data_IF_564095770116
#
_entry.id   IF_564095770116
#
_cell.length_a   1.000
_cell.length_b   1.000
_cell.length_c   1.000
_cell.angle_alpha   90.00
_cell.angle_beta   90.00
_cell.angle_gamma   90.00
#
_symmetry.space_group_name_H-M   'P 1'
#
loop_
_entity.id
_entity.type
_entity.pdbx_description
1 polymer ?
#
# COMPACT_ATOMS: atom_id res chain seq x y z
N UNK A 1 -1.72 28.27 24.25
CA UNK A 1 -2.84 27.71 24.34
C UNK A 1 -2.04 25.97 24.00
N UNK A 2 -1.63 25.33 25.29
CA UNK A 2 -1.50 23.72 25.75
C UNK A 2 -2.29 22.89 24.81
N UNK A 3 -2.40 22.37 23.67
CA UNK A 3 -2.56 21.29 22.86
C UNK A 3 -3.00 20.21 23.29
N UNK A 4 -3.60 19.41 23.93
CA UNK A 4 -3.56 17.70 24.40
C UNK A 4 -2.40 17.31 23.72
N UNK A 5 -2.01 17.15 22.46
CA UNK A 5 -1.14 16.90 21.58
C UNK A 5 0.70 17.09 22.08
N UNK A 6 0.55 17.93 22.06
CA UNK A 6 2.40 18.35 22.97
C UNK A 6 2.51 17.68 24.48
N UNK A 7 1.49 17.40 24.98
CA UNK A 7 1.54 16.94 26.51
C UNK A 7 1.84 15.56 26.17
N UNK A 8 0.89 14.35 25.61
CA UNK A 8 1.21 13.70 25.25
C UNK A 8 2.62 12.90 24.31
N UNK A 9 2.86 13.94 23.40
CA UNK A 9 4.43 13.97 23.13
C UNK A 9 5.03 14.05 23.84
N UNK A 10 5.12 14.88 25.00
CA UNK A 10 6.32 15.13 25.45
C UNK A 10 6.79 13.98 26.72
N UNK A 11 5.27 13.77 27.17
CA UNK A 11 5.43 13.32 28.65
C UNK A 11 5.82 11.07 28.22
N UNK A 12 4.90 11.13 27.07
CA UNK A 12 4.74 9.87 26.89
C UNK A 12 6.06 9.08 25.97
N UNK A 13 6.25 9.84 25.13
CA UNK A 13 6.96 9.36 23.60
C UNK A 13 8.05 9.59 23.94
N UNK A 14 8.62 11.01 23.82
CA UNK A 14 9.87 11.52 23.97
C UNK A 14 11.20 10.70 25.05
N UNK A 15 10.43 10.85 26.15
CA UNK A 15 11.28 10.01 27.67
C UNK A 15 11.89 8.60 27.07
N UNK A 16 10.58 7.69 26.38
CA UNK A 16 11.09 6.41 26.27
C UNK A 16 12.03 6.18 25.30
N UNK A 17 12.39 7.07 24.67
CA UNK A 17 13.11 7.07 23.20
C UNK A 17 14.28 7.82 23.32
N UNK A 18 14.63 8.63 24.33
CA UNK A 18 15.37 9.48 24.77
C UNK A 18 16.62 8.36 25.24
N UNK A 19 16.78 6.72 25.94
CA UNK A 19 17.84 6.39 25.75
C UNK A 19 18.69 5.46 24.78
N UNK A 20 17.81 5.98 23.33
CA UNK A 20 18.24 5.56 22.26
C UNK A 20 18.76 6.37 21.45
N UNK A 21 17.99 7.41 21.90
CA UNK A 21 18.58 8.78 20.63
C UNK A 21 18.45 9.88 21.59
N UNK A 22 19.64 10.08 22.07
CA UNK A 22 19.01 11.17 23.26
C UNK A 22 19.48 12.65 22.79
N UNK A 23 20.06 13.04 21.84
CA UNK A 23 20.72 14.52 21.16
C UNK A 23 19.01 15.35 20.63
N UNK A 24 18.35 14.03 19.90
CA UNK A 24 17.61 14.37 18.95
C UNK A 24 16.15 14.93 19.89
N UNK A 25 16.17 13.57 21.08
CA UNK A 25 14.53 13.76 21.89
C UNK A 25 15.11 15.24 22.99
N UNK A 26 16.27 15.48 23.05
CA UNK A 26 16.81 16.60 24.02
C UNK A 26 16.00 17.72 23.31
N UNK A 27 16.69 18.20 22.21
CA UNK A 27 16.24 19.13 20.84
C UNK A 27 14.32 18.95 20.95
N UNK A 28 14.28 18.33 21.00
CA UNK A 28 12.44 18.00 20.15
C UNK A 28 11.61 18.16 21.47
N UNK A 29 12.03 17.81 22.82
CA UNK A 29 11.88 18.37 24.03
C UNK A 29 11.67 19.49 24.95
N UNK A 30 13.39 19.85 24.30
CA UNK A 30 13.57 21.76 24.78
C UNK A 30 12.53 22.52 23.95
N UNK A 31 12.28 22.02 22.51
CA UNK A 31 11.54 23.30 21.70
C UNK A 31 9.87 22.82 21.59
N UNK A 32 9.26 21.54 22.50
CA UNK A 32 8.15 21.80 22.66
C UNK A 32 7.74 22.38 24.03
N UNK A 33 8.51 22.12 24.99
CA UNK A 33 8.05 23.39 25.97
C UNK A 33 9.21 24.03 26.85
N UNK A 34 8.54 24.68 27.79
CA UNK A 34 9.37 25.71 28.02
C UNK A 34 9.76 25.73 29.84
N UNK A 35 9.44 24.67 30.54
CA UNK A 35 8.58 24.46 31.97
C UNK A 35 9.94 23.50 32.48
N UNK A 36 11.00 22.84 31.87
CA UNK A 36 11.90 21.97 32.18
C UNK A 36 13.13 22.46 31.15
N UNK A 37 14.17 22.27 32.00
CA UNK A 37 15.58 22.92 31.11
C UNK A 37 16.15 22.01 30.33
N UNK A 38 15.70 20.56 30.70
CA UNK A 38 16.26 19.28 29.95
C UNK A 38 15.50 17.99 30.27
N UNK A 39 15.39 17.16 29.43
CA UNK A 39 14.56 15.85 29.62
C UNK A 39 15.40 15.03 30.77
N UNK A 40 16.58 15.11 30.70
CA UNK A 40 17.48 14.41 31.32
C UNK A 40 17.03 14.41 32.79
N UNK A 41 16.22 15.72 33.08
CA UNK A 41 15.86 15.92 34.66
C UNK A 41 14.48 15.74 35.08
N UNK A 42 13.44 15.36 33.99
CA UNK A 42 11.86 15.29 33.67
C UNK A 42 11.98 14.09 34.30
N UNK A 43 10.74 14.07 35.31
CA UNK A 43 9.88 12.85 35.84
C UNK A 43 9.84 11.73 34.55
N UNK A 44 10.03 10.27 34.94
CA UNK A 44 9.82 9.36 33.98
C UNK A 44 7.87 8.92 34.56
N UNK A 45 7.53 8.90 32.63
CA UNK A 45 6.18 8.98 32.62
C UNK A 45 5.50 7.81 33.40
N UNK A 46 4.55 7.63 34.08
CA UNK A 46 4.03 7.20 35.57
C UNK A 46 2.86 6.67 34.44
N UNK A 47 2.09 5.55 33.87
CA UNK A 47 0.69 5.33 33.56
C UNK A 47 -0.38 5.82 34.56
N UNK A 48 -1.14 6.06 33.74
CA UNK A 48 -2.43 6.68 34.59
C UNK A 48 -3.56 6.07 33.78
N UNK A 49 -4.35 5.07 34.68
CA UNK A 49 -5.95 5.00 34.10
C UNK A 49 -6.64 5.72 32.54
N UNK A 50 -6.89 6.73 33.67
CA UNK A 50 -7.39 8.05 32.91
C UNK A 50 -6.89 8.16 30.82
N UNK A 51 -5.35 7.67 30.96
CA UNK A 51 -4.83 7.67 29.70
C UNK A 51 -5.35 6.59 28.92
N UNK A 52 -6.10 5.57 29.55
CA UNK A 52 -6.70 4.25 28.67
C UNK A 52 -7.40 4.75 27.41
N UNK A 53 -7.31 5.01 26.08
CA UNK A 53 -8.44 5.10 24.94
C UNK A 53 -8.51 4.13 23.98
N UNK A 54 -9.15 2.71 24.83
CA UNK A 54 -9.31 1.90 24.33
C UNK A 54 -9.89 1.61 22.70
N UNK A 55 -11.21 2.47 23.45
CA UNK A 55 -12.26 2.83 21.96
C UNK A 55 -11.51 3.22 21.13
N UNK A 56 -10.44 4.49 21.25
CA UNK A 56 -9.88 5.35 20.07
C UNK A 56 -8.81 4.66 19.51
N UNK A 57 -8.06 3.41 20.32
CA UNK A 57 -7.30 2.37 20.09
C UNK A 57 -7.77 1.98 18.98
N UNK A 58 -8.84 1.08 19.22
CA UNK A 58 -9.38 0.24 18.71
C UNK A 58 -9.87 0.86 17.19
N UNK A 59 -10.65 1.97 17.30
CA UNK A 59 -11.11 2.58 15.91
C UNK A 59 -9.79 3.12 14.96
N UNK A 60 -8.26 3.08 15.48
CA UNK A 60 -7.32 3.94 14.75
C UNK A 60 -6.63 2.75 13.88
N UNK A 61 -6.75 1.09 14.68
CA UNK A 61 -6.60 -0.36 14.25
C UNK A 61 -7.46 -0.61 12.95
N UNK A 62 -8.80 0.10 12.80
CA UNK A 62 -9.66 -0.83 11.84
C UNK A 62 -9.36 0.50 11.05
N UNK A 63 -9.26 1.43 11.14
CA UNK A 63 -8.49 2.01 9.59
C UNK A 63 -7.21 2.14 9.47
N UNK A 64 -6.23 1.70 10.41
CA UNK A 64 -5.12 1.17 10.03
C UNK A 64 -5.42 0.23 8.50
N UNK A 65 -6.35 -0.67 9.44
CA UNK A 65 -6.37 -1.93 8.42
C UNK A 65 -7.14 -1.78 7.07
N UNK A 66 -7.99 -0.98 7.26
CA UNK A 66 -8.47 -0.65 5.72
C UNK A 66 -7.53 0.10 5.21
N UNK A 67 -6.43 1.22 5.24
CA UNK A 67 -5.96 2.06 4.80
C UNK A 67 -5.01 0.90 4.00
N UNK A 68 -4.43 -0.13 4.75
CA UNK A 68 -3.24 -1.25 4.48
C UNK A 68 -4.21 -2.22 3.41
N UNK A 69 -5.40 -2.44 3.55
CA UNK A 69 -5.88 -3.12 2.48
C UNK A 69 -6.29 -2.29 1.37
N UNK A 70 -6.41 -1.01 1.05
CA UNK A 70 -6.28 -0.27 0.13
C UNK A 70 -5.36 0.00 -1.04
N UNK A 71 -4.01 0.12 -0.22
CA UNK A 71 -2.73 0.15 -0.33
C UNK A 71 -2.15 -1.07 -1.27
N UNK A 72 -2.51 -2.51 -0.41
CA UNK A 72 -1.64 -3.32 -1.13
C UNK A 72 -2.99 -3.56 -2.11
N UNK A 73 -4.08 -3.62 -2.49
CA UNK A 73 -4.63 -3.55 -4.14
C UNK A 73 -4.29 -2.58 -4.97
N UNK A 74 -4.00 -1.54 -4.27
CA UNK A 74 -3.45 -0.30 -5.31
C UNK A 74 -1.51 -0.55 -5.68
N UNK A 75 -1.47 -1.37 -4.77
CA UNK A 75 0.13 -1.88 -5.17
C UNK A 75 0.11 -3.23 -5.94
N UNK A 76 -0.97 -4.09 -6.34
CA UNK A 76 -1.00 -5.28 -6.58
C UNK A 76 -1.48 -4.67 -8.43
N UNK A 77 -2.19 -3.64 -8.20
CA UNK A 77 -2.17 -2.90 -9.42
C UNK A 77 -1.16 -1.92 -10.06
N UNK A 78 -0.22 -1.75 -9.89
CA UNK A 78 0.64 -1.02 -10.31
C UNK A 78 -0.15 0.37 -10.36
N UNK A 79 -1.13 0.84 -9.21
CA UNK A 79 -1.67 2.39 -9.60
C UNK A 79 -0.67 3.15 -8.78
N UNK A 80 -0.46 4.55 -9.56
CA UNK A 80 0.31 5.32 -9.21
C UNK A 80 -0.39 6.27 -7.96
N UNK A 81 0.75 6.53 -6.89
CA UNK A 81 -0.30 7.73 -6.00
C UNK A 81 -0.84 8.46 -5.72
N UNK A 82 -0.44 9.28 -7.20
CA UNK A 82 -0.85 10.30 -7.27
C UNK A 82 -2.59 10.30 -8.21
N UNK A 83 -2.62 8.73 -8.51
CA UNK A 83 -4.12 8.71 -9.03
C UNK A 83 -4.76 8.37 -7.63
N UNK A 84 -6.27 9.39 -7.67
CA UNK A 84 -6.81 9.69 -6.89
C UNK A 84 -8.21 8.43 -6.96
N UNK A 85 -8.70 7.93 -6.47
CA UNK A 85 -10.06 6.44 -6.84
C UNK A 85 -11.35 6.68 -5.31
N UNK A 86 -12.39 6.48 -6.01
CA UNK A 86 -13.10 5.96 -5.42
C UNK A 86 -13.28 5.21 -4.58
N UNK A 87 -14.01 5.22 -3.37
CA UNK A 87 -13.57 3.79 -1.79
C UNK A 87 -15.02 3.90 -1.53
N UNK A 88 -15.78 2.61 -1.80
CA UNK A 88 -16.43 2.33 -1.29
C UNK A 88 -16.27 1.48 -0.09
N UNK A 89 -16.99 1.82 1.04
CA UNK A 89 -16.81 0.89 2.20
C UNK A 89 -18.19 -0.20 2.13
N UNK A 90 -18.19 -1.19 2.27
CA UNK A 90 -19.43 -1.93 2.79
C UNK A 90 -19.40 -2.47 4.42
N UNK A 91 -20.34 -2.16 5.47
CA UNK A 91 -20.55 -2.70 6.08
C UNK A 91 -21.66 -2.65 6.78
N UNK A 92 -22.42 -4.01 7.52
CA UNK A 92 -23.56 -3.91 8.30
C UNK A 92 -23.32 -3.35 9.83
N UNK A 93 -22.15 -3.34 10.61
CA UNK A 93 -21.64 -2.76 11.37
C UNK A 93 -22.10 -1.17 11.78
N UNK A 94 -23.10 -0.89 12.88
CA UNK A 94 -23.16 0.59 13.16
C UNK A 94 -21.84 1.45 13.60
N UNK A 95 -21.11 0.60 14.90
CA UNK A 95 -19.91 1.13 15.32
C UNK A 95 -18.48 1.59 14.23
N UNK A 96 -18.47 0.77 13.38
CA UNK A 96 -17.44 0.58 12.21
C UNK A 96 -18.29 1.96 11.03
N UNK A 97 -19.52 2.20 10.76
CA UNK A 97 -20.21 2.82 9.64
C UNK A 97 -19.24 4.42 10.88
N UNK A 98 -19.78 3.97 11.68
CA UNK A 98 -19.22 5.46 12.78
C UNK A 98 -17.95 5.92 12.66
N UNK A 99 -17.05 5.04 13.00
CA UNK A 99 -15.41 5.21 12.92
C UNK A 99 -15.08 5.54 11.31
N UNK A 100 -15.96 5.32 10.62
CA UNK A 100 -15.42 5.29 8.92
C UNK A 100 -15.81 6.71 8.46
N UNK A 101 -16.95 7.15 8.58
CA UNK A 101 -17.52 8.53 8.72
C UNK A 101 -16.57 10.07 9.57
N UNK A 102 -16.20 9.22 10.47
CA UNK A 102 -15.59 10.08 11.36
C UNK A 102 -14.10 10.27 10.78
N UNK A 103 -13.89 8.96 9.93
CA UNK A 103 -12.22 8.85 9.29
C UNK A 103 -12.22 9.04 7.84
N UNK A 104 -12.94 9.92 7.31
CA UNK A 104 -13.13 10.19 5.65
C UNK A 104 -11.45 10.81 5.10
N UNK A 105 -10.94 11.46 6.03
CA UNK A 105 -9.47 12.84 6.16
C UNK A 105 -8.52 11.56 5.97
N UNK A 106 -8.44 10.75 7.08
CA UNK A 106 -7.27 9.39 6.66
C UNK A 106 -7.39 8.67 5.10
N UNK A 107 -8.65 8.28 4.58
CA UNK A 107 -8.84 7.67 3.69
C UNK A 107 -8.14 8.46 2.27
N UNK A 108 -8.60 10.01 2.47
CA UNK A 108 -8.27 10.63 1.05
C UNK A 108 -6.85 10.94 1.41
N UNK A 109 -6.32 11.29 2.46
CA UNK A 109 -4.69 11.41 2.54
C UNK A 109 -3.93 10.24 2.13
N UNK A 110 -4.22 9.41 3.18
CA UNK A 110 -2.96 7.81 3.36
C UNK A 110 -3.52 6.92 2.22
N UNK A 111 -4.73 6.61 1.76
CA UNK A 111 -4.81 6.01 0.85
C UNK A 111 -5.16 6.42 -0.64
N UNK A 112 -5.34 7.74 -0.75
CA UNK A 112 -5.23 8.61 -1.76
C UNK A 112 -7.37 8.02 -2.50
N UNK A 113 -7.98 8.04 -1.89
CA UNK A 113 -9.19 8.30 -1.94
C UNK A 113 -9.93 9.78 -2.76
N UNK A 114 -10.18 9.59 -3.28
CA UNK A 114 -11.12 11.09 -4.04
C UNK A 114 -12.47 10.85 -3.27
N UNK A 115 -13.17 9.78 -3.13
CA UNK A 115 -14.39 9.72 -2.40
C UNK A 115 -14.68 8.85 -1.81
N UNK A 116 -15.39 9.00 -0.43
CA UNK A 116 -14.93 7.84 0.00
C UNK A 116 -17.08 7.60 0.53
N UNK A 117 -17.23 6.51 0.14
CA UNK A 117 -18.75 5.98 0.21
C UNK A 117 -18.94 5.25 1.25
N UNK A 118 -19.78 4.99 2.43
CA UNK A 118 -20.04 4.11 3.30
C UNK A 118 -21.25 3.74 3.08
N UNK A 119 -21.47 2.37 2.66
CA UNK A 119 -22.98 1.89 2.75
C UNK A 119 -22.96 1.10 3.16
N UNK A 120 -24.10 0.05 3.30
CA UNK A 120 -24.50 -1.52 4.15
C UNK A 120 -24.97 -2.50 3.39
N UNK A 121 -24.93 -1.79 1.29
CA UNK A 121 -25.13 -3.45 1.44
C UNK A 121 -24.19 -2.74 -0.33
N UNK A 122 -24.20 -3.41 -1.13
CA UNK A 122 -23.37 -3.50 -2.68
C UNK A 122 -24.02 -2.51 -3.66
N UNK A 123 -24.57 -1.70 -3.63
CA UNK A 123 -25.58 -1.24 -4.23
C UNK A 123 -25.22 -0.34 -4.96
N UNK A 124 -25.02 0.33 -6.46
CA UNK A 124 -24.27 1.05 -7.04
C UNK A 124 -22.52 1.09 -7.43
N UNK A 125 -22.16 -0.46 -7.09
CA UNK A 125 -20.86 -0.82 -7.27
C UNK A 125 -20.88 -2.04 -8.48
N UNK A 126 -19.42 -1.31 -9.32
CA UNK A 126 -19.96 -2.38 -10.83
C UNK A 126 -19.29 -3.55 -10.37
N UNK A 127 -19.83 -4.29 -10.81
CA UNK A 127 -19.41 -6.07 -10.93
C UNK A 127 -17.56 -5.76 -11.17
N UNK A 128 -17.18 -5.24 -11.97
CA UNK A 128 -15.76 -4.55 -12.43
C UNK A 128 -14.80 -4.03 -10.82
N UNK A 129 -15.59 -4.08 -10.07
CA UNK A 129 -14.99 -3.04 -8.80
C UNK A 129 -13.99 -4.32 -8.31
N UNK A 130 -12.79 -3.73 -7.93
CA UNK A 130 -11.99 -4.46 -7.19
C UNK A 130 -12.06 -4.53 -5.74
N UNK A 131 -12.25 -5.53 -5.03
CA UNK A 131 -12.41 -5.80 -3.57
C UNK A 131 -11.42 -5.88 -2.76
N UNK A 132 -11.18 -5.67 -1.20
CA UNK A 132 -10.84 -5.76 -0.47
C UNK A 132 -11.48 -6.28 0.78
N UNK A 133 -10.88 -7.49 1.85
CA UNK A 133 -12.06 -7.63 2.82
C UNK A 133 -11.06 -7.07 4.01
N UNK A 134 -11.85 -6.85 5.16
CA UNK A 134 -11.36 -6.68 6.35
C UNK A 134 -12.26 -6.89 7.16
N UNK A 135 -11.84 -7.19 8.56
CA UNK A 135 -12.56 -7.55 9.80
C UNK A 135 -13.91 -6.51 9.46
N UNK A 136 -15.28 -7.62 9.16
CA UNK A 136 -16.86 -7.00 9.91
C UNK A 136 -17.16 -5.81 8.45
N UNK A 137 -16.06 -5.84 7.47
CA UNK A 137 -16.37 -4.70 6.27
C UNK A 137 -15.79 -5.07 5.03
N UNK A 138 -16.40 -4.77 3.87
CA UNK A 138 -15.75 -5.00 2.47
C UNK A 138 -15.27 -4.07 1.64
N UNK A 139 -13.98 -3.53 1.11
CA UNK A 139 -13.46 -2.26 0.75
C UNK A 139 -13.81 -2.77 -0.82
N UNK A 140 -14.47 -2.17 -1.55
CA UNK A 140 -14.03 -1.82 -3.36
C UNK A 140 -14.15 -0.65 -3.76
N UNK A 141 -13.36 -1.10 -5.05
CA UNK A 141 -12.37 0.75 -5.49
C UNK A 141 -12.94 0.13 -7.54
N UNK A 142 -13.71 1.02 -7.99
CA UNK A 142 -13.59 0.79 -9.14
C UNK A 142 -12.34 0.65 -9.96
N UNK A 143 -12.34 -0.30 -10.49
CA UNK A 143 -11.38 -0.93 -11.77
C UNK A 143 -11.05 0.28 -12.47
N UNK A 144 -11.99 1.13 -13.26
CA UNK A 144 -11.94 2.38 -14.10
C UNK A 144 -11.28 3.37 -13.63
N UNK A 145 -11.24 3.07 -12.23
CA UNK A 145 -11.06 4.54 -11.70
C UNK A 145 -9.35 4.20 -11.17
N UNK A 146 -9.05 3.01 -11.49
CA UNK A 146 -7.89 2.56 -10.68
C UNK A 146 -6.54 2.73 -11.60
N UNK A 147 -6.97 2.68 -12.99
CA UNK A 147 -6.08 1.88 -14.13
C UNK A 147 -6.42 2.78 -15.39
N UNK A 148 -5.58 3.46 -15.62
CA UNK A 148 -5.57 4.34 -16.83
C UNK A 148 -5.03 2.79 -18.21
N UNK A 149 -6.51 2.87 -18.75
CA UNK A 149 -6.69 1.09 -19.50
C UNK A 149 -5.59 1.74 -20.61
N UNK A 150 -5.82 2.70 -21.24
CA UNK A 150 -5.40 2.95 -22.56
C UNK A 150 -3.69 3.18 -22.20
N UNK A 151 -3.27 3.55 -21.76
CA UNK A 151 -1.71 3.75 -21.00
C UNK A 151 -1.06 2.65 -20.50
N UNK A 152 -2.05 1.59 -19.73
CA UNK A 152 -1.31 0.26 -19.16
C UNK A 152 -1.84 -0.44 -20.55
N UNK A 153 -2.81 -0.68 -21.21
CA UNK A 153 -2.95 -1.45 -22.28
C UNK A 153 -1.95 -1.27 -23.50
N UNK A 154 -1.35 0.13 -23.80
CA UNK A 154 -0.11 0.93 -24.39
C UNK A 154 1.42 -0.07 -23.54
N UNK A 155 1.49 0.36 -22.43
CA UNK A 155 2.87 -0.25 -22.26
C UNK A 155 2.96 -1.50 -22.07
N UNK A 156 1.60 -2.39 -21.73
CA UNK A 156 1.70 -4.03 -21.91
C UNK A 156 2.28 -4.59 -22.99
N UNK A 157 1.34 -3.49 -24.21
CA UNK A 157 2.03 -3.75 -26.04
C UNK A 157 3.25 -4.17 -26.16
N UNK A 158 3.54 -2.80 -25.10
CA UNK A 158 5.48 -2.76 -25.89
C UNK A 158 6.01 -3.82 -24.65
N UNK A 159 5.78 -4.18 -23.46
CA UNK A 159 6.75 -4.80 -23.11
C UNK A 159 6.22 -6.27 -23.54
N UNK A 160 4.82 -6.74 -24.31
CA UNK A 160 4.53 -7.44 -25.56
C UNK A 160 5.73 -8.07 -26.53
N UNK A 161 6.08 -6.76 -26.87
CA UNK A 161 6.84 -6.96 -27.83
C UNK A 161 7.83 -6.95 -28.13
N UNK A 162 8.40 -6.32 -26.67
CA UNK A 162 9.82 -6.63 -26.15
C UNK A 162 10.21 -8.18 -25.45
N UNK A 163 9.56 -8.52 -25.26
CA UNK A 163 9.48 -10.34 -25.12
C UNK A 163 9.62 -10.75 -26.06
N UNK A 164 9.07 -10.82 -27.32
CA UNK A 164 8.70 -11.60 -28.39
C UNK A 164 9.84 -11.19 -28.66
N UNK A 165 10.86 -10.10 -28.80
CA UNK A 165 11.98 -9.98 -29.24
C UNK A 165 13.16 -11.52 -28.44
N UNK A 166 13.23 -10.90 -27.46
CA UNK A 166 13.98 -11.48 -26.43
C UNK A 166 13.62 -12.76 -26.59
N UNK A 167 12.51 -13.60 -26.68
CA UNK A 167 12.15 -14.87 -26.58
C UNK A 167 12.84 -15.34 -28.43
N UNK A 168 12.32 -14.77 -29.67
CA UNK A 168 13.05 -14.91 -30.81
C UNK A 168 14.24 -15.15 -30.52
N UNK A 169 15.47 -13.94 -30.10
CA UNK A 169 16.46 -14.28 -29.29
C UNK A 169 16.89 -15.16 -28.79
N UNK A 170 16.88 -15.77 -28.09
CA UNK A 170 16.96 -16.50 -26.98
C UNK A 170 16.63 -18.32 -27.77
N UNK A 171 15.64 -17.96 -28.29
CA UNK A 171 15.21 -19.39 -29.16
C UNK A 171 16.15 -19.63 -30.63
N UNK A 172 16.38 -18.41 -31.32
CA UNK A 172 17.32 -18.53 -32.20
C UNK A 172 18.74 -18.88 -32.06
N UNK A 173 19.50 -18.62 -30.39
CA UNK A 173 20.30 -18.98 -29.81
C UNK A 173 20.73 -20.53 -29.42
N UNK A 174 19.43 -21.19 -28.86
CA UNK A 174 19.13 -22.43 -28.57
C UNK A 174 19.23 -23.10 -29.76
N UNK A 175 18.74 -22.86 -30.89
CA UNK A 175 18.39 -23.56 -32.27
C UNK A 175 19.70 -23.49 -32.85
N UNK A 176 20.63 -22.44 -32.75
CA UNK A 176 21.80 -22.83 -33.44
C UNK A 176 22.98 -24.32 -33.02
N UNK A 177 23.38 -25.00 -33.82
CA UNK A 177 23.83 -26.02 -33.72
C UNK A 177 25.29 -25.74 -33.44
N UNK A 178 26.00 -24.53 -33.99
CA UNK A 178 26.79 -23.78 -33.23
C UNK A 178 27.47 -23.40 -32.03
N UNK A 179 26.12 -23.02 -31.76
CA UNK A 179 26.11 -22.37 -29.96
C UNK A 179 25.97 -22.95 -29.48
N UNK A 180 25.73 -24.60 -29.59
CA UNK A 180 25.14 -25.27 -28.66
C UNK A 180 25.88 -26.29 -28.66
N UNK A 181 27.38 -26.78 -29.65
CA UNK A 181 28.20 -27.28 -29.28
C UNK A 181 29.41 -27.08 -29.29
N UNK A 182 29.53 -25.93 -28.88
CA UNK A 182 30.82 -24.84 -28.79
C UNK A 182 30.75 -24.46 -27.29
N UNK A 183 29.50 -24.05 -26.58
CA UNK A 183 29.09 -23.08 -25.81
C UNK A 183 29.41 -24.06 -23.93
N UNK A 184 29.91 -23.25 -23.28
CA UNK A 184 29.92 -24.48 -21.72
C UNK A 184 28.30 -24.32 -21.47
N UNK A 185 28.10 -25.53 -20.73
CA UNK A 185 27.22 -26.41 -20.32
C UNK A 185 26.07 -25.24 -19.99
N UNK A 186 27.56 -24.59 -18.59
CA UNK A 186 26.52 -23.64 -17.81
C UNK A 186 25.82 -22.26 -18.18
N UNK A 187 26.35 -22.01 -20.09
CA UNK A 187 25.45 -20.82 -20.59
C UNK A 187 24.59 -20.72 -21.55
N UNK A 188 24.17 -22.55 -21.58
CA UNK A 188 23.24 -23.21 -22.48
C UNK A 188 22.14 -23.40 -21.19
N UNK A 189 22.68 -23.66 -19.86
CA UNK A 189 21.57 -23.50 -18.53
C UNK A 189 21.26 -22.19 -18.07
N UNK A 190 21.88 -21.24 -18.22
CA UNK A 190 21.14 -19.54 -18.29
C UNK A 190 20.27 -19.37 -19.12
N UNK A 191 20.68 -19.55 -20.54
CA UNK A 191 19.73 -19.14 -21.93
C UNK A 191 18.84 -19.69 -21.49
N UNK A 192 18.76 -21.43 -20.88
CA UNK A 192 17.39 -21.95 -21.06
C UNK A 192 16.64 -21.43 -19.85
N UNK A 193 16.91 -20.89 -18.85
CA UNK A 193 16.64 -20.33 -17.55
C UNK A 193 16.05 -18.67 -18.00
N UNK A 194 16.37 -18.25 -18.77
CA UNK A 194 16.06 -17.04 -19.68
C UNK A 194 15.04 -17.01 -20.14
N UNK A 195 14.85 -18.29 -21.26
CA UNK A 195 13.97 -18.76 -22.05
C UNK A 195 11.94 -18.55 -21.18
N UNK A 196 12.26 -19.93 -19.87
CA UNK A 196 11.67 -20.28 -19.27
C UNK A 196 10.90 -18.70 -18.55
N UNK A 197 11.60 -17.89 -18.27
CA UNK A 197 11.10 -16.70 -17.65
C UNK A 197 10.73 -15.95 -18.28
N UNK A 198 11.02 -15.30 -19.71
CA UNK A 198 10.45 -14.84 -20.41
C UNK A 198 9.28 -15.23 -21.33
N UNK A 199 8.89 -16.65 -20.90
CA UNK A 199 7.59 -17.39 -21.13
C UNK A 199 6.44 -17.29 -20.00
N UNK A 200 7.13 -17.10 -19.03
CA UNK A 200 6.35 -16.94 -17.92
C UNK A 200 5.97 -15.76 -17.99
N UNK A 201 6.58 -14.72 -18.16
CA UNK A 201 6.41 -12.62 -18.08
C UNK A 201 5.48 -12.76 -19.35
N UNK A 202 5.42 -13.52 -20.41
CA UNK A 202 4.87 -13.16 -21.56
C UNK A 202 3.38 -13.81 -21.46
N UNK A 203 3.26 -14.72 -20.58
CA UNK A 203 1.90 -15.55 -19.93
C UNK A 203 1.12 -14.71 -19.30
N UNK A 204 1.81 -13.91 -18.15
CA UNK A 204 1.23 -12.61 -17.37
C UNK A 204 0.84 -11.36 -18.20
N UNK A 205 1.79 -11.04 -19.13
CA UNK A 205 1.41 -10.35 -19.94
C UNK A 205 0.20 -9.93 -20.74
N UNK A 206 -0.31 -11.07 -20.96
CA UNK A 206 -1.09 -11.73 -21.98
C UNK A 206 -1.95 -11.98 -21.42
N UNK A 207 -2.28 -12.26 -20.24
CA UNK A 207 -3.55 -12.78 -19.41
C UNK A 207 -3.66 -11.20 -19.11
N UNK A 208 -2.87 -10.06 -18.46
CA UNK A 208 -3.42 -9.40 -18.07
C UNK A 208 -3.70 -7.86 -19.21
N UNK A 209 -3.24 -8.26 -20.65
CA UNK A 209 -3.90 -7.44 -21.69
C UNK A 209 -5.44 -8.30 -21.75
N UNK A 210 -5.79 -9.24 -21.43
CA UNK A 210 -6.96 -10.00 -21.97
C UNK A 210 -7.81 -9.91 -20.77
N UNK A 211 -7.61 -9.47 -19.57
CA UNK A 211 -8.72 -8.68 -18.85
C UNK A 211 -8.96 -7.44 -19.27
N UNK A 212 -7.90 -6.26 -19.68
CA UNK A 212 -8.02 -4.85 -19.71
C UNK A 212 -9.30 -4.71 -21.35
N UNK A 213 -8.77 -6.00 -21.91
CA UNK A 213 -9.75 -5.65 -23.16
C UNK A 213 -11.10 -6.42 -22.74
N UNK A 214 -12.07 -6.64 -21.68
CA UNK A 214 -13.30 -7.34 -21.78
C UNK A 214 -13.66 -5.39 -21.03
#
# INVERSE_FOLDING_TARGET
VKTPWNWCVNFLYIPKIHPFMPFITEEIFCNLQEEEPSIMISSWPVYKEEWNFAADEHAVEVIKEAVRAIRNVRTSMNVPPSRKAKVFVVTEDADLTDIFENSRVFFSTLASASEVVIQKDKTGIGEDAVSAVIPKAAIYMPFAELVDIEKETERLKKEEERLTKELARVNGMLANEKFVSKAPQAKIDEEKAKLQKYTEMMEQVKTRLAQLGK
#
